data_IF_886330946063
#
_entry.id   IF_886330946063
#
_cell.length_a   1.000
_cell.length_b   1.000
_cell.length_c   1.000
_cell.angle_alpha   90.00
_cell.angle_beta   90.00
_cell.angle_gamma   90.00
#
_symmetry.space_group_name_H-M   'P 1'
#
loop_
_entity.id
_entity.type
_entity.pdbx_description
1 polymer ?
#
# COMPACT_ATOMS: atom_id res chain seq x y z
N UNK A 1 13.88 10.71 -10.58
CA UNK A 1 12.66 9.98 -9.86
C UNK A 1 12.79 8.53 -10.87
N UNK A 2 12.88 7.37 -9.69
CA UNK A 2 12.28 6.09 -10.23
C UNK A 2 12.47 5.25 -9.20
N UNK A 3 14.08 4.90 -8.54
CA UNK A 3 14.39 3.68 -7.87
C UNK A 3 13.15 3.46 -7.05
N UNK A 4 12.69 4.23 -5.82
CA UNK A 4 12.21 4.15 -4.47
C UNK A 4 10.78 3.83 -5.18
N UNK A 5 9.74 4.55 -6.20
CA UNK A 5 8.69 3.92 -6.47
C UNK A 5 8.15 2.17 -6.94
N UNK A 6 9.27 1.94 -7.85
CA UNK A 6 9.41 0.71 -7.96
C UNK A 6 9.32 -0.69 -7.24
N UNK A 7 10.36 -0.29 -6.19
CA UNK A 7 10.50 -0.80 -4.85
C UNK A 7 9.84 -0.91 -4.09
N UNK A 8 8.98 0.58 -3.90
CA UNK A 8 7.55 0.61 -3.10
C UNK A 8 6.58 -0.55 -3.57
N UNK A 9 6.18 -0.81 -4.89
CA UNK A 9 5.19 -1.89 -5.45
C UNK A 9 5.54 -2.63 -5.26
N UNK A 10 7.00 -3.17 -5.56
CA UNK A 10 7.51 -4.77 -5.41
C UNK A 10 7.69 -5.27 -3.90
N UNK A 11 7.41 -3.98 -2.83
CA UNK A 11 7.24 -4.33 -1.57
C UNK A 11 5.69 -4.38 -1.09
N UNK A 12 5.26 -3.90 -1.67
CA UNK A 12 3.55 -3.79 -2.08
C UNK A 12 3.02 -4.86 -2.35
N UNK A 13 3.62 -5.83 -3.33
CA UNK A 13 3.24 -6.84 -4.22
C UNK A 13 3.79 -8.19 -3.00
N UNK A 14 4.87 -7.63 -2.98
CA UNK A 14 5.41 -9.13 -1.56
C UNK A 14 4.43 -9.61 -0.93
N UNK A 15 4.03 -8.34 0.16
CA UNK A 15 3.23 -8.64 1.46
C UNK A 15 1.82 -8.22 1.13
N UNK A 16 1.19 -8.32 -0.16
CA UNK A 16 -0.33 -8.38 -0.54
C UNK A 16 -1.34 -8.70 0.21
N UNK A 17 -0.72 -9.69 1.08
CA UNK A 17 -1.24 -10.67 1.94
C UNK A 17 -1.16 -10.26 3.31
N UNK A 18 -0.32 -9.30 3.75
CA UNK A 18 0.09 -9.04 5.32
C UNK A 18 -0.21 -8.09 5.53
N UNK A 19 -1.29 -7.88 6.08
CA UNK A 19 -1.95 -6.29 6.55
C UNK A 19 -1.10 -5.66 7.69
N UNK A 20 -0.10 -6.86 8.33
CA UNK A 20 0.37 -5.75 9.32
C UNK A 20 1.73 -5.01 8.64
N UNK A 21 2.42 -5.74 7.82
CA UNK A 21 3.45 -5.62 6.95
C UNK A 21 3.39 -4.44 5.98
N UNK A 22 1.87 -4.27 5.62
CA UNK A 22 1.42 -3.40 4.34
C UNK A 22 1.36 -2.30 5.17
N UNK A 23 1.36 -1.88 6.82
CA UNK A 23 0.84 -0.80 7.75
C UNK A 23 2.16 -0.60 7.98
N UNK A 24 3.24 -1.33 8.56
CA UNK A 24 4.79 -0.73 8.51
C UNK A 24 4.71 -0.07 7.34
N UNK A 25 4.62 -0.56 6.14
CA UNK A 25 5.16 0.08 5.01
C UNK A 25 4.40 1.60 4.62
N UNK A 26 3.21 1.48 4.67
CA UNK A 26 2.24 2.48 4.66
C UNK A 26 2.89 3.86 5.99
N UNK A 27 3.12 3.50 7.23
CA UNK A 27 3.53 4.51 7.93
C UNK A 27 5.05 5.33 7.72
N UNK A 28 5.88 4.11 7.08
CA UNK A 28 7.52 4.64 6.42
C UNK A 28 7.24 5.22 5.94
N UNK A 29 6.84 5.16 5.05
CA UNK A 29 6.60 5.73 2.90
C UNK A 29 5.25 6.46 3.31
N UNK A 30 4.70 7.09 3.70
CA UNK A 30 3.43 7.31 3.59
C UNK A 30 2.91 8.47 2.61
N UNK A 31 4.51 9.31 2.31
CA UNK A 31 4.14 10.56 1.11
C UNK A 31 3.99 10.00 0.30
N UNK A 32 4.83 8.82 -0.03
CA UNK A 32 5.29 8.89 -1.35
C UNK A 32 4.19 7.33 -1.72
N UNK A 33 3.37 6.80 -0.98
CA UNK A 33 1.72 5.75 -1.31
C UNK A 33 0.43 6.54 -0.98
N UNK A 34 0.96 7.85 -0.46
CA UNK A 34 -0.46 9.13 -1.22
C UNK A 34 0.11 9.41 -2.79
N UNK A 35 1.37 9.77 -3.26
CA UNK A 35 1.44 10.51 -4.03
C UNK A 35 1.57 9.11 -4.88
N UNK A 36 1.76 7.63 -5.15
CA UNK A 36 1.54 6.89 -5.41
C UNK A 36 0.02 6.19 -5.86
N UNK A 37 -1.00 6.82 -4.84
CA UNK A 37 -2.29 6.53 -5.23
C UNK A 37 -3.18 7.23 -5.99
N UNK A 38 -2.67 8.69 -5.83
CA UNK A 38 -3.04 9.53 -6.38
C UNK A 38 -2.91 9.15 -8.47
N UNK A 39 -1.41 8.52 -8.24
CA UNK A 39 -0.93 8.05 -9.93
C UNK A 39 -1.50 7.06 -10.44
N UNK A 40 -1.73 6.26 -9.51
CA UNK A 40 -1.99 4.74 -9.47
C UNK A 40 -3.29 4.34 -9.44
N UNK A 41 -4.35 4.81 -9.00
CA UNK A 41 -5.97 4.91 -8.76
C UNK A 41 -6.43 3.29 -8.52
N UNK A 42 -5.63 2.42 -9.61
CA UNK A 42 -5.95 0.67 -9.63
C UNK A 42 -5.34 -0.45 -8.76
N UNK A 43 -4.43 0.46 -7.52
CA UNK A 43 -3.18 -0.25 -6.41
C UNK A 43 -3.82 -1.03 -5.98
N UNK A 44 -5.33 -0.84 -5.47
CA UNK A 44 -6.41 -2.19 -4.81
C UNK A 44 -6.80 -2.69 -5.31
N UNK A 45 -6.62 -2.81 -6.50
CA UNK A 45 -7.41 -4.12 -6.90
C UNK A 45 -5.95 -5.53 -6.95
N UNK A 46 -4.66 -4.91 -6.30
CA UNK A 46 -3.82 -6.20 -6.35
C UNK A 46 -3.76 -6.46 -4.88
N UNK A 47 -4.53 -5.60 -4.08
CA UNK A 47 -4.45 -5.96 -2.67
C UNK A 47 -6.46 -7.05 -2.48
N UNK A 48 -6.20 -8.10 -1.41
CA UNK A 48 -7.13 -8.47 -1.56
C UNK A 48 -7.95 -7.66 -0.64
N UNK A 49 -9.49 -7.93 -0.69
CA UNK A 49 -10.57 -7.30 -0.16
C UNK A 49 -10.00 -7.43 1.23
N UNK A 50 -10.29 -8.52 1.87
CA UNK A 50 -9.89 -9.21 3.57
C UNK A 50 -8.89 -8.21 4.17
N UNK A 51 -7.76 -7.97 3.22
CA UNK A 51 -6.40 -6.84 3.77
C UNK A 51 -6.60 -5.69 3.86
N UNK A 52 -7.50 -5.12 2.68
CA UNK A 52 -8.04 -3.96 2.47
C UNK A 52 -8.97 -3.31 3.77
N UNK A 53 -9.45 -4.22 4.41
CA UNK A 53 -10.50 -4.12 5.48
C UNK A 53 -9.77 -4.38 6.81
N UNK A 54 -8.60 -4.93 7.19
CA UNK A 54 -8.07 -5.02 7.97
C UNK A 54 -6.95 -3.91 7.96
N UNK A 55 -6.13 -3.28 7.05
CA UNK A 55 -5.71 -2.02 6.91
C UNK A 55 -6.85 -1.24 7.48
N UNK A 56 -7.96 -0.96 6.83
CA UNK A 56 -8.93 0.58 7.44
C UNK A 56 -8.79 0.05 8.73
N UNK A 57 -9.52 -1.21 9.71
CA UNK A 57 -9.78 -1.53 10.61
C UNK A 57 -8.30 -1.14 11.43
N UNK A 58 -6.92 -0.76 10.83
CA UNK A 58 -5.87 -0.45 11.55
C UNK A 58 -5.57 1.43 11.12
N UNK A 59 -6.93 1.72 10.70
CA UNK A 59 -6.79 3.03 10.36
C UNK A 59 -5.95 3.67 9.05
N UNK A 60 -5.90 2.90 8.00
CA UNK A 60 -4.88 3.32 6.61
C UNK A 60 -5.90 3.72 6.25
N UNK A 61 -5.33 4.90 5.83
CA UNK A 61 -6.80 6.01 4.09
C UNK A 61 -6.57 4.88 3.06
N UNK A 62 -7.31 3.69 2.72
CA UNK A 62 -7.28 2.61 1.87
C UNK A 62 -8.70 3.14 0.97
N UNK A 63 -9.02 4.16 0.99
CA UNK A 63 -10.39 4.90 0.28
C UNK A 63 -10.47 5.34 -0.79
#
# INVERSE_FOLDING_TARGET
>A
MFIGEIMLILELQANKDNPVKLKELFEKHREQLLKMKQKYPQWKSYIEPAVLEELRKMGLPVD
#
